data_IF_108042355867
#
_entry.id   IF_108042355867
#
_cell.length_a   1.000
_cell.length_b   1.000
_cell.length_c   1.000
_cell.angle_alpha   90.00
_cell.angle_beta   90.00
_cell.angle_gamma   90.00
#
_symmetry.space_group_name_H-M   'P 1'
#
loop_
_entity.id
_entity.type
_entity.pdbx_description
1 polymer ?
#
# COMPACT_ATOMS: atom_id res chain seq x y z
N UNK A 1 -6.82 -14.39 -2.78
CA UNK A 1 -5.87 -14.94 -1.99
C UNK A 1 -5.30 -14.44 -1.10
N UNK A 2 -4.83 -15.30 -0.03
CA UNK A 2 -3.70 -14.53 1.27
C UNK A 2 -2.53 -14.94 1.24
N UNK A 3 -1.61 -14.34 1.51
CA UNK A 3 -0.04 -14.61 1.20
C UNK A 3 0.38 -14.10 2.74
N UNK A 4 1.84 -14.65 2.90
CA UNK A 4 2.65 -14.64 4.11
C UNK A 4 4.01 -14.90 3.67
N UNK A 5 4.62 -13.48 4.10
CA UNK A 5 6.17 -13.74 3.68
C UNK A 5 7.23 -14.61 4.86
N UNK A 6 7.44 -15.45 4.06
CA UNK A 6 7.85 -16.81 5.29
C UNK A 6 9.35 -16.01 6.54
N UNK A 7 9.72 -14.91 5.70
CA UNK A 7 11.07 -14.52 6.35
C UNK A 7 10.74 -14.04 7.90
N UNK A 8 9.81 -13.07 7.47
CA UNK A 8 9.14 -12.26 8.83
C UNK A 8 7.35 -12.76 9.36
N UNK A 9 6.64 -13.57 8.83
CA UNK A 9 5.65 -13.78 8.86
C UNK A 9 4.41 -12.72 8.80
N UNK A 10 4.75 -11.34 7.68
CA UNK A 10 4.48 -10.51 7.43
C UNK A 10 3.37 -10.80 6.35
N UNK A 11 1.94 -10.23 6.32
CA UNK A 11 0.86 -10.55 5.76
C UNK A 11 1.26 -9.55 4.56
N UNK A 12 0.78 -9.85 3.08
CA UNK A 12 1.20 -9.77 1.98
C UNK A 12 -0.13 -9.29 0.79
N UNK A 13 0.52 -8.50 -0.18
CA UNK A 13 -0.36 -8.24 -1.10
C UNK A 13 0.47 -8.43 -2.51
N UNK A 14 0.05 -9.38 -3.54
CA UNK A 14 0.36 -9.95 -4.32
C UNK A 14 -0.43 -9.31 -5.39
N UNK A 15 0.66 -8.38 -6.76
CA UNK A 15 0.11 -7.75 -7.51
C UNK A 15 1.12 -8.35 -9.05
N UNK A 16 0.22 -9.00 -9.97
CA UNK A 16 0.53 -9.51 -11.56
C UNK A 16 0.46 -8.30 -12.39
N UNK A 17 1.62 -8.16 -12.56
CA UNK A 17 2.15 -7.30 -13.65
C UNK A 17 2.76 -7.66 -14.52
N UNK A 18 2.78 -7.42 -15.66
CA UNK A 18 2.59 -7.41 -17.52
C UNK A 18 3.90 -6.82 -17.82
N UNK A 19 4.95 -7.09 -17.70
CA UNK A 19 6.27 -5.97 -18.61
C UNK A 19 5.77 -5.66 -19.55
N UNK A 20 4.98 -6.03 -20.77
CA UNK A 20 4.69 -5.96 -21.69
C UNK A 20 3.95 -4.64 -21.75
N UNK A 21 2.80 -4.80 -21.14
CA UNK A 21 1.92 -3.66 -21.00
C UNK A 21 2.63 -2.68 -20.18
N UNK A 22 3.05 -2.81 -19.24
CA UNK A 22 3.75 -1.68 -18.03
C UNK A 22 5.13 -1.76 -17.86
N UNK A 23 5.67 -1.30 -18.85
CA UNK A 23 7.20 -2.02 -18.86
C UNK A 23 8.22 -1.06 -17.76
N UNK A 24 7.72 -0.19 -17.52
CA UNK A 24 8.48 0.66 -16.38
C UNK A 24 7.82 0.63 -14.98
N UNK A 25 6.44 -0.08 -14.61
CA UNK A 25 5.91 -0.27 -13.20
C UNK A 25 6.91 -0.91 -12.11
N UNK A 26 7.45 -1.96 -12.56
CA UNK A 26 8.25 -2.92 -11.35
C UNK A 26 9.58 -1.65 -11.18
N UNK A 27 10.77 -1.40 -12.26
CA UNK A 27 11.58 -0.24 -12.06
C UNK A 27 11.27 0.93 -11.34
N UNK A 28 10.01 1.52 -11.33
CA UNK A 28 9.69 3.12 -10.74
C UNK A 28 9.36 2.41 -9.58
N UNK A 29 8.52 1.34 -9.02
CA UNK A 29 8.69 1.07 -7.59
C UNK A 29 9.31 0.29 -6.92
N UNK A 30 10.48 -0.22 -7.53
CA UNK A 30 11.80 -0.56 -7.02
C UNK A 30 12.86 0.66 -6.65
N UNK A 31 12.67 1.93 -7.36
CA UNK A 31 13.19 2.91 -7.44
C UNK A 31 12.36 3.52 -5.69
N UNK A 32 11.87 3.82 -5.51
CA UNK A 32 10.89 4.23 -4.40
C UNK A 32 11.00 3.32 -3.04
N UNK A 33 11.86 2.41 -3.34
CA UNK A 33 12.04 1.18 -2.53
C UNK A 33 13.52 0.89 -2.15
N UNK A 34 14.09 1.54 -2.76
CA UNK A 34 15.97 1.44 -2.79
C UNK A 34 16.40 2.79 -2.16
N UNK A 35 17.43 2.77 -1.16
CA UNK A 35 18.69 3.66 -1.09
C UNK A 35 18.43 4.86 -2.63
N UNK A 36 18.43 6.11 -2.59
CA UNK A 36 17.89 6.67 -1.28
C UNK A 36 17.16 6.77 -0.77
N UNK A 37 16.08 6.70 -1.49
CA UNK A 37 14.29 6.91 -1.42
C UNK A 37 13.37 5.96 -0.05
N UNK A 38 14.39 5.06 0.04
CA UNK A 38 13.56 3.90 1.02
C UNK A 38 13.89 5.10 2.38
N UNK A 39 13.13 5.04 3.54
CA UNK A 39 12.97 5.84 4.43
C UNK A 39 12.94 7.34 4.51
N UNK A 40 13.07 7.98 3.18
CA UNK A 40 12.81 9.26 3.57
C UNK A 40 11.60 10.03 3.57
N UNK A 41 11.54 10.44 4.57
CA UNK A 41 10.00 11.05 5.56
C UNK A 41 9.02 11.73 4.53
N UNK A 42 9.49 12.18 3.03
CA UNK A 42 8.38 12.76 2.23
C UNK A 42 8.18 11.43 0.81
N UNK A 43 8.78 10.37 1.11
CA UNK A 43 8.75 9.14 0.48
C UNK A 43 6.62 8.35 1.18
N UNK A 44 6.26 8.70 0.69
CA UNK A 44 4.86 7.81 0.63
C UNK A 44 4.20 7.06 -0.32
N UNK A 45 5.45 6.29 -1.40
CA UNK A 45 5.27 5.40 -2.15
C UNK A 45 5.10 4.22 -1.26
N UNK A 46 4.59 3.12 -2.04
CA UNK A 46 4.33 2.07 -1.05
C UNK A 46 5.59 1.19 -1.13
N UNK A 47 5.62 0.42 -0.10
CA UNK A 47 7.28 0.18 -0.13
C UNK A 47 7.00 -0.94 -1.27
N UNK A 48 8.43 -1.57 -2.28
CA UNK A 48 8.05 -3.10 -2.50
C UNK A 48 9.09 -4.08 -1.74
N UNK A 49 8.88 -5.17 -1.06
CA UNK A 49 9.15 -6.03 -0.36
C UNK A 49 10.07 -7.28 -1.17
N UNK A 50 9.38 -7.23 -2.38
CA UNK A 50 10.05 -8.52 -3.16
C UNK A 50 9.40 -8.23 -4.54
N UNK A 51 10.12 -8.59 -5.70
CA UNK A 51 9.82 -8.79 -7.25
C UNK A 51 9.72 -10.62 -7.76
N UNK A 52 8.65 -11.03 -7.77
CA UNK A 52 9.05 -12.67 -7.92
C UNK A 52 8.76 -12.59 -9.69
N UNK A 53 9.69 -13.65 -10.56
CA UNK A 53 8.81 -13.87 -12.21
C UNK A 53 7.92 -14.88 -11.84
N UNK A 54 7.15 -14.64 -12.87
CA UNK A 54 6.56 -16.03 -13.43
C UNK A 54 7.11 -16.95 -13.99
N UNK A 55 6.91 -18.50 -13.67
CA UNK A 55 7.66 -19.29 -14.15
C UNK A 55 7.48 -19.87 -15.75
N UNK A 56 6.05 -19.03 -16.18
CA UNK A 56 4.94 -19.83 -17.28
C UNK A 56 5.45 -18.41 -18.18
N UNK A 57 5.73 -17.19 -17.64
CA UNK A 57 5.10 -16.14 -18.12
C UNK A 57 6.77 -15.02 -18.15
N UNK A 58 7.62 -15.17 -19.71
CA UNK A 58 8.25 -14.27 -19.27
C UNK A 58 8.30 -13.07 -19.04
N UNK A 59 7.02 -12.41 -19.60
CA UNK A 59 7.17 -10.64 -19.46
C UNK A 59 6.17 -10.58 -18.19
N UNK A 60 5.84 -11.77 -17.30
CA UNK A 60 5.03 -11.70 -16.57
C UNK A 60 5.43 -11.34 -14.90
N UNK A 61 5.21 -10.52 -13.84
CA UNK A 61 6.15 -10.13 -12.49
C UNK A 61 4.97 -10.03 -11.85
N UNK A 62 5.73 -10.58 -10.11
CA UNK A 62 4.39 -10.37 -9.24
C UNK A 62 5.07 -9.44 -8.36
N UNK A 63 4.79 -8.61 -8.23
CA UNK A 63 5.30 -7.54 -6.74
C UNK A 63 4.65 -7.84 -5.68
N UNK A 64 5.05 -8.16 -4.70
CA UNK A 64 5.31 -8.39 -3.23
C UNK A 64 5.01 -7.09 -2.35
N UNK A 65 4.33 -6.90 -1.88
CA UNK A 65 4.40 -5.27 -1.23
C UNK A 65 3.15 -5.71 0.08
N UNK A 66 3.69 -5.11 1.03
CA UNK A 66 2.58 -4.64 2.39
C UNK A 66 1.04 -5.05 2.20
N UNK A 67 0.59 -5.94 3.41
CA UNK A 67 -1.61 -5.92 3.12
C UNK A 67 -1.95 -4.80 3.62
N UNK A 68 -2.52 -3.82 2.57
CA UNK A 68 -3.33 -2.40 2.54
C UNK A 68 -4.22 -2.37 2.63
N UNK A 69 -5.37 -1.83 2.97
CA UNK A 69 -6.70 -1.17 3.09
C UNK A 69 -6.85 -0.05 2.14
N UNK A 70 -7.85 0.20 2.10
CA UNK A 70 -8.42 1.54 0.91
C UNK A 70 -8.24 2.46 1.69
N UNK A 71 -7.92 4.03 1.46
CA UNK A 71 -7.65 4.85 2.49
C UNK A 71 -8.93 5.48 3.46
N UNK A 72 -10.14 5.22 2.94
CA UNK A 72 -11.31 5.14 3.66
C UNK A 72 -12.18 4.48 4.54
N UNK A 73 -11.28 3.16 4.58
CA UNK A 73 -11.64 1.67 4.98
C UNK A 73 -10.52 1.84 6.67
N UNK A 74 -11.90 2.53 7.59
CA UNK A 74 -13.00 2.45 7.96
C UNK A 74 -13.40 3.37 7.29
N UNK A 75 -14.24 4.52 7.57
CA UNK A 75 -14.50 5.64 7.02
C UNK A 75 -13.80 6.75 7.84
N UNK A 76 -13.73 7.72 7.22
CA UNK A 76 -13.09 8.79 8.29
C UNK A 76 -13.91 9.08 9.19
N UNK A 77 -13.37 9.64 10.57
CA UNK A 77 -14.15 9.94 11.68
C UNK A 77 -13.88 11.49 11.78
N UNK A 78 -12.97 12.39 11.70
CA UNK A 78 -12.63 13.73 11.89
C UNK A 78 -12.22 14.58 10.46
N UNK A 79 -12.59 15.72 10.49
CA UNK A 79 -12.05 16.61 9.26
C UNK A 79 -10.19 16.60 9.39
N UNK A 80 -9.78 16.30 10.32
CA UNK A 80 -8.45 16.40 10.62
C UNK A 80 -7.72 14.99 10.05
N UNK A 81 -8.71 13.73 10.34
CA UNK A 81 -8.06 12.45 9.15
C UNK A 81 -8.25 12.97 8.23
N UNK A 82 -9.30 13.61 7.21
CA UNK A 82 -9.48 13.78 5.75
C UNK A 82 -7.98 14.83 5.54
N UNK A 83 -7.63 15.82 6.16
CA UNK A 83 -6.49 16.30 5.85
C UNK A 83 -5.19 15.79 5.83
N UNK A 84 -5.00 15.25 7.19
CA UNK A 84 -3.52 14.29 7.64
C UNK A 84 -3.61 13.22 6.40
N UNK A 85 -4.24 12.75 5.46
CA UNK A 85 -4.35 11.82 4.32
C UNK A 85 -3.78 12.70 3.29
N UNK A 86 -4.75 13.94 2.85
CA UNK A 86 -4.49 14.37 1.77
C UNK A 86 -3.25 14.92 1.91
N UNK A 87 -2.63 15.56 2.86
CA UNK A 87 -1.59 16.09 3.03
C UNK A 87 -0.10 15.02 2.91
N UNK A 88 -0.74 13.74 3.53
CA UNK A 88 0.52 13.15 3.07
C UNK A 88 0.55 12.43 1.46
N UNK A 89 -0.85 12.20 1.10
CA UNK A 89 -0.26 12.09 -0.84
C UNK A 89 0.12 12.81 -1.33
N UNK A 90 -0.38 14.69 -1.12
CA UNK A 90 0.40 15.87 -1.61
C UNK A 90 1.91 15.24 -1.47
N UNK A 91 2.22 14.83 -0.08
CA UNK A 91 3.53 15.20 -0.39
C UNK A 91 4.36 13.80 -0.67
N UNK A 92 3.79 12.82 -0.92
CA UNK A 92 4.36 11.48 -2.19
C UNK A 92 4.25 11.91 -3.10
N UNK A 93 3.20 12.46 -4.00
CA UNK A 93 2.89 13.36 -5.26
C UNK A 93 4.14 14.46 -5.52
N UNK A 94 4.51 15.16 -4.82
CA UNK A 94 5.49 15.98 -4.72
C UNK A 94 6.32 15.42 -4.45
N UNK A 95 7.03 14.36 -3.76
CA UNK A 95 8.37 13.54 -3.91
C UNK A 95 8.87 13.01 -5.11
N UNK A 96 7.28 12.16 -6.04
CA UNK A 96 7.35 11.35 -7.36
C UNK A 96 8.09 12.08 -8.51
N UNK A 97 7.26 13.51 -7.81
CA UNK A 97 7.87 14.77 -8.74
C UNK A 97 9.46 15.77 -8.93
N UNK A 98 9.64 15.64 -7.71
CA UNK A 98 11.30 15.84 -7.37
C UNK A 98 12.18 14.85 -8.06
N UNK A 99 11.67 13.38 -8.09
CA UNK A 99 12.59 12.17 -9.05
C UNK A 99 11.85 12.37 -10.58
N UNK A 100 11.30 13.48 -10.72
CA UNK A 100 10.97 13.41 -12.33
C UNK A 100 10.13 12.11 -12.80
N UNK A 101 9.15 11.58 -11.71
CA UNK A 101 8.23 10.48 -11.74
C UNK A 101 6.71 11.02 -11.46
N UNK A 102 5.90 10.76 -13.09
CA UNK A 102 4.81 11.38 -12.88
C UNK A 102 3.73 10.16 -12.65
N UNK A 103 2.61 10.00 -11.20
CA UNK A 103 1.78 8.77 -11.09
C UNK A 103 0.85 8.15 -11.98
N UNK A 104 0.59 9.60 -12.50
CA UNK A 104 -0.47 9.79 -13.82
C UNK A 104 -2.08 9.00 -13.59
N UNK A 105 -2.01 8.13 -12.47
CA UNK A 105 -3.59 7.60 -11.97
C UNK A 105 -3.78 7.61 -10.13
N UNK A 106 -3.26 8.93 -9.60
CA UNK A 106 -3.51 9.27 -8.62
C UNK A 106 -5.22 9.16 -8.04
N UNK A 107 -6.01 8.62 -8.48
CA UNK A 107 -8.16 8.24 -8.10
C UNK A 107 -7.88 7.49 -6.83
N UNK A 108 -8.59 7.71 -6.38
CA UNK A 108 -9.10 7.14 -5.00
C UNK A 108 -9.09 5.44 -5.00
N UNK A 109 -9.20 4.88 -6.36
CA UNK A 109 -8.74 3.39 -6.06
C UNK A 109 -7.34 2.83 -5.59
N UNK A 110 -6.56 3.86 -6.28
CA UNK A 110 -5.01 3.85 -5.77
C UNK A 110 -4.97 4.15 -4.60
N UNK A 111 -5.49 5.26 -3.53
CA UNK A 111 -4.73 5.28 -2.06
C UNK A 111 -5.18 4.69 -1.53
N UNK A 112 -4.19 4.11 -0.41
CA UNK A 112 -4.05 3.03 0.51
C UNK A 112 -3.74 3.59 1.50
N UNK A 113 -3.86 2.50 2.63
CA UNK A 113 -3.52 2.84 4.08
C UNK A 113 -2.82 1.96 4.93
N UNK A 114 -1.39 2.33 5.48
CA UNK A 114 -1.17 1.04 6.74
C UNK A 114 -2.50 0.76 7.78
N UNK A 115 -2.90 -0.55 7.57
CA UNK A 115 -3.55 -1.16 8.39
C UNK A 115 -3.34 -1.38 9.80
N UNK A 116 -1.84 -1.39 9.97
CA UNK A 116 -0.58 -2.11 10.83
C UNK A 116 -1.86 -1.83 12.22
N UNK A 117 -1.91 -0.68 12.43
CA UNK A 117 -2.33 0.37 14.05
C UNK A 117 -3.76 0.40 13.62
N UNK A 118 -4.22 0.30 12.86
CA UNK A 118 -5.86 0.51 12.76
C UNK A 118 -6.63 -0.64 12.60
N UNK A 119 -6.04 -2.03 12.65
CA UNK A 119 -6.88 -3.24 13.15
C UNK A 119 -6.22 -4.35 13.84
N UNK A 120 -6.06 -3.94 15.00
CA UNK A 120 -5.35 -4.24 16.25
C UNK A 120 -4.67 -5.84 16.10
N UNK A 121 -6.51 -6.96 15.86
CA UNK A 121 -6.86 -7.80 16.14
C UNK A 121 -6.60 -8.43 14.19
N UNK A 122 -6.32 -7.47 13.62
CA UNK A 122 -6.23 -8.11 11.56
C UNK A 122 -7.66 -8.52 11.39
N UNK A 123 -7.75 -8.66 10.20
CA UNK A 123 -8.77 -8.08 9.38
C UNK A 123 -8.92 -9.14 8.25
N UNK A 124 -10.21 -9.40 7.37
CA UNK A 124 -10.38 -10.07 6.54
C UNK A 124 -9.81 -9.24 5.15
N UNK A 125 -8.79 -10.33 4.55
CA UNK A 125 -7.98 -9.55 3.21
C UNK A 125 -9.03 -8.72 2.45
N UNK A 126 -9.79 -9.78 1.76
CA UNK A 126 -10.80 -8.92 0.96
C UNK A 126 -11.75 -8.47 1.58
N UNK A 127 -12.51 -8.00 2.69
CA UNK A 127 -13.95 -7.51 3.45
C UNK A 127 -12.91 -7.17 4.77
N UNK A 128 -12.43 -5.35 4.33
CA UNK A 128 -11.52 -5.04 5.27
C UNK A 128 -12.55 -5.18 6.82
N UNK A 129 -14.09 -5.15 6.71
CA UNK A 129 -14.74 -4.92 7.81
C UNK A 129 -15.05 -6.14 8.66
N UNK A 130 -14.73 -7.53 8.01
CA UNK A 130 -14.77 -8.47 8.46
C UNK A 130 -13.41 -9.32 9.47
N UNK A 131 -13.39 -9.67 10.54
CA UNK A 131 -12.58 -9.80 11.52
C UNK A 131 -11.86 -11.37 10.64
N UNK A 132 -10.61 -11.44 11.51
CA UNK A 132 -9.51 -12.21 10.40
C UNK A 132 -10.50 -13.62 10.15
N UNK A 133 -11.10 -13.91 11.22
CA UNK A 133 -11.59 -15.40 11.25
C UNK A 133 -12.97 -15.32 10.53
N UNK A 134 -13.46 -14.10 9.85
CA UNK A 134 -14.90 -13.94 8.98
C UNK A 134 -15.62 -13.91 9.81
N UNK A 135 -15.80 -14.03 11.60
CA UNK A 135 -16.65 -14.40 12.74
C UNK A 135 -16.75 -13.28 12.94
N UNK A 136 -17.60 -12.40 12.21
CA UNK A 136 -18.29 -11.09 13.44
C UNK A 136 -17.37 -9.83 11.94
N UNK A 137 -17.29 -8.83 12.94
CA UNK A 137 -17.17 -7.46 12.60
C UNK A 137 -15.11 -7.33 12.94
N UNK A 138 -14.48 -6.57 12.00
CA UNK A 138 -13.13 -6.46 12.74
C UNK A 138 -13.30 -5.06 13.63
N UNK A 139 -12.68 -5.63 14.53
CA UNK A 139 -12.18 -4.13 15.79
C UNK A 139 -11.47 -3.23 14.40
N UNK A 140 -11.84 -1.95 14.99
CA UNK A 140 -10.62 -1.01 15.15
C UNK A 140 -10.68 0.22 15.67
N UNK A 141 -9.52 0.96 15.14
CA UNK A 141 -9.38 2.60 16.27
C UNK A 141 -9.51 3.40 15.28
N UNK A 142 -9.38 4.62 16.18
CA UNK A 142 -9.63 5.49 15.53
C UNK A 142 -8.20 6.15 14.57
N UNK A 143 -8.20 6.54 13.75
CA UNK A 143 -6.91 7.26 13.04
C UNK A 143 -6.62 8.12 13.48
N UNK A 144 -7.11 9.12 14.49
CA UNK A 144 -6.63 9.81 15.23
C UNK A 144 -6.01 9.75 16.55
N UNK A 145 -6.28 8.30 17.22
CA UNK A 145 -5.28 7.70 18.06
C UNK A 145 -4.61 7.36 17.33
N UNK A 146 -4.25 6.41 16.28
CA UNK A 146 -3.04 5.67 15.34
C UNK A 146 -2.25 6.35 14.60
N UNK A 147 -2.66 7.40 13.53
CA UNK A 147 -2.20 8.07 12.75
C UNK A 147 -1.04 6.99 11.94
N UNK A 148 -2.19 6.76 11.04
CA UNK A 148 -1.90 6.11 9.42
C UNK A 148 -0.76 6.49 8.80
N UNK A 149 -0.15 5.46 7.90
CA UNK A 149 0.55 6.47 6.96
C UNK A 149 -0.45 5.34 5.65
N UNK A 150 -0.54 6.80 5.09
CA UNK A 150 -1.34 6.87 3.43
C UNK A 150 -0.36 7.21 2.22
N UNK A 151 -0.49 5.99 1.23
CA UNK A 151 0.03 6.06 0.06
C UNK A 151 -0.45 6.04 -0.95
N UNK A 152 -0.40 6.12 -2.20
CA UNK A 152 -0.66 5.83 -3.72
C UNK A 152 0.06 4.71 -4.02
N UNK A 153 -0.59 3.92 -4.99
CA UNK A 153 -0.31 2.64 -5.36
C UNK A 153 -0.11 2.52 -6.63
#
# INVERSE_FOLDING_TARGET
MDAVRISDDTKVQLKAVSSKVHPHEVEIAQLFSSPPHIGHPRNHCIPILDVLSDPEDPDGKIIVMPMLVRFREPGFETVGEVIACWRQIFEGIHYMHENFVAHRDCGSNNIMQDPTNLYPDGFHPVRTWMAASYKGFARYITRTECWPRWAAR
#
